data_IF_728114647796
#
_entry.id   IF_728114647796
#
_cell.length_a   1.000
_cell.length_b   1.000
_cell.length_c   1.000
_cell.angle_alpha   90.00
_cell.angle_beta   90.00
_cell.angle_gamma   90.00
#
_symmetry.space_group_name_H-M   'P 1'
#
loop_
_entity.id
_entity.type
_entity.pdbx_description
1 polymer ?
#
# COMPACT_ATOMS: atom_id res chain seq x y z
N UNK A 1 -7.58 -14.62 10.25
CA UNK A 1 -8.11 -14.23 9.15
C UNK A 1 -6.98 -14.09 7.74
N UNK A 2 -7.74 -14.85 6.65
CA UNK A 2 -6.92 -15.45 5.50
C UNK A 2 -7.21 -14.28 4.78
N UNK A 3 -7.07 -13.55 3.91
CA UNK A 3 -7.32 -12.70 2.70
C UNK A 3 -5.85 -13.12 1.73
N UNK A 4 -6.58 -12.32 0.71
CA UNK A 4 -5.64 -12.46 -0.56
C UNK A 4 -6.00 -10.94 -1.62
N UNK A 5 -4.73 -10.80 -2.54
CA UNK A 5 -4.93 -9.61 -3.52
C UNK A 5 -5.84 -9.64 -4.70
N UNK A 6 -6.67 -8.87 -4.59
CA UNK A 6 -7.39 -8.74 -5.69
C UNK A 6 -7.22 -9.38 -7.48
N UNK A 7 -6.19 -9.23 -7.25
CA UNK A 7 -5.37 -9.40 -8.59
C UNK A 7 -4.67 -11.02 -8.40
N UNK A 8 -5.10 -12.00 -9.32
CA UNK A 8 -4.80 -13.02 -8.78
C UNK A 8 -4.23 -14.10 -10.37
N UNK A 9 -4.46 -13.08 -11.36
CA UNK A 9 -3.67 -12.92 -13.09
C UNK A 9 -4.99 -13.12 -13.84
N UNK A 10 -6.36 -13.25 -13.14
CA UNK A 10 -7.16 -13.55 -14.51
C UNK A 10 -7.85 -12.39 -14.49
N UNK A 11 -8.63 -11.67 -15.78
CA UNK A 11 -9.44 -10.25 -16.24
C UNK A 11 -10.70 -10.93 -15.96
N UNK A 12 -11.05 -10.44 -14.93
CA UNK A 12 -12.72 -10.64 -14.61
C UNK A 12 -13.47 -9.53 -13.33
N UNK A 13 -14.40 -9.66 -14.11
CA UNK A 13 -15.45 -8.41 -13.77
C UNK A 13 -15.30 -8.29 -12.21
N UNK A 14 -15.65 -6.92 -11.50
CA UNK A 14 -14.99 -7.71 -10.06
C UNK A 14 -15.62 -8.29 -9.06
N UNK A 15 -17.02 -7.95 -9.42
CA UNK A 15 -18.47 -8.80 -8.77
C UNK A 15 -18.13 -10.11 -8.90
N UNK A 16 -17.16 -10.71 -10.02
CA UNK A 16 -17.38 -12.40 -10.01
C UNK A 16 -16.21 -12.56 -9.69
N UNK A 17 -15.20 -11.93 -9.61
CA UNK A 17 -13.98 -12.06 -8.78
C UNK A 17 -13.76 -11.86 -7.13
N UNK A 18 -14.79 -11.33 -6.70
CA UNK A 18 -14.65 -11.28 -5.31
C UNK A 18 -16.07 -11.83 -4.78
N UNK A 19 -16.63 -12.02 -5.54
CA UNK A 19 -17.52 -13.83 -5.46
C UNK A 19 -16.73 -15.09 -5.10
N UNK A 20 -15.89 -15.29 -6.18
CA UNK A 20 -14.66 -16.70 -6.36
C UNK A 20 -13.68 -16.35 -5.49
N UNK A 21 -13.25 -15.55 -4.68
CA UNK A 21 -12.35 -15.30 -3.58
C UNK A 21 -13.49 -15.62 -2.28
N UNK A 22 -14.34 -15.25 -1.90
CA UNK A 22 -15.15 -15.68 -1.44
C UNK A 22 -15.51 -17.18 -1.08
N UNK A 23 -16.20 -17.80 -2.52
CA UNK A 23 -16.47 -19.07 -2.73
C UNK A 23 -15.10 -19.83 -2.05
N UNK A 24 -14.03 -19.77 -2.56
CA UNK A 24 -12.42 -19.92 -2.16
C UNK A 24 -12.29 -20.26 -0.58
N UNK A 25 -12.77 -19.73 0.27
CA UNK A 25 -13.17 -19.69 1.61
C UNK A 25 -12.22 -18.25 2.23
N UNK A 26 -11.73 -17.43 1.33
CA UNK A 26 -11.23 -15.97 1.88
C UNK A 26 -12.22 -15.10 3.14
N UNK A 27 -11.47 -14.88 4.41
CA UNK A 27 -12.19 -13.72 5.00
C UNK A 27 -12.05 -12.44 4.25
N UNK A 28 -11.29 -11.63 3.41
CA UNK A 28 -11.36 -10.57 3.17
C UNK A 28 -10.43 -10.86 1.79
N UNK A 29 -10.07 -9.42 1.41
CA UNK A 29 -9.38 -8.84 0.11
C UNK A 29 -8.14 -7.64 0.58
N UNK A 30 -7.35 -7.57 -0.05
CA UNK A 30 -5.82 -6.43 -0.13
C UNK A 30 -6.76 -6.15 -1.79
N UNK A 31 -6.58 -4.71 -1.94
CA UNK A 31 -7.22 -4.13 -2.76
C UNK A 31 -6.00 -3.14 -3.80
N UNK A 32 -5.77 -3.56 -4.93
CA UNK A 32 -4.84 -2.70 -5.70
C UNK A 32 -5.09 -1.40 -5.84
N UNK A 33 -4.49 -0.18 -5.50
CA UNK A 33 -5.38 1.28 -6.02
C UNK A 33 -4.61 2.26 -6.61
N UNK A 34 -5.06 1.68 -7.98
CA UNK A 34 -5.14 2.66 -9.20
C UNK A 34 -6.12 1.74 -10.03
N UNK A 35 -5.57 2.97 -11.42
CA UNK A 35 -6.72 2.42 -12.79
C UNK A 35 -5.52 1.23 -13.23
N UNK A 36 -4.38 1.19 -12.97
CA UNK A 36 -3.50 0.04 -13.54
C UNK A 36 -4.70 -1.34 -13.57
N UNK A 37 -3.80 -2.22 -14.46
CA UNK A 37 -4.44 -3.71 -14.58
C UNK A 37 -5.86 -3.22 -15.33
N UNK A 38 -6.26 -2.02 -16.30
CA UNK A 38 -7.60 -1.64 -17.27
C UNK A 38 -8.75 -2.16 -16.24
N UNK A 39 -8.87 -2.38 -14.87
CA UNK A 39 -9.73 -2.19 -13.90
C UNK A 39 -10.80 -1.71 -13.86
N UNK A 40 -10.65 -0.04 -14.62
CA UNK A 40 -11.89 0.83 -14.39
C UNK A 40 -12.12 1.83 -13.22
N UNK A 41 -13.00 1.66 -12.36
CA UNK A 41 -13.21 2.56 -11.16
C UNK A 41 -13.03 1.42 -9.71
N UNK A 42 -11.54 1.10 -10.05
CA UNK A 42 -11.06 1.03 -8.49
C UNK A 42 -11.77 1.28 -7.20
N UNK A 43 -12.00 2.72 -7.03
CA UNK A 43 -13.04 3.02 -5.58
C UNK A 43 -14.11 2.10 -5.79
N UNK A 44 -15.05 2.06 -6.36
CA UNK A 44 -16.06 0.78 -6.91
C UNK A 44 -15.69 -0.52 -5.35
N UNK A 45 -14.46 -1.22 -6.08
CA UNK A 45 -13.95 -2.36 -5.46
C UNK A 45 -14.12 -2.57 -3.75
N UNK A 46 -13.98 -1.79 -2.85
CA UNK A 46 -14.17 -1.82 -1.41
C UNK A 46 -15.79 -2.15 -1.16
N UNK A 47 -16.93 -1.26 -1.40
CA UNK A 47 -18.48 -1.80 -2.10
C UNK A 47 -18.57 -2.68 -2.32
N UNK A 48 -18.13 -3.37 -3.64
CA UNK A 48 -17.92 -4.60 -3.73
C UNK A 48 -17.74 -5.93 -3.25
N UNK A 49 -16.45 -5.82 -3.18
CA UNK A 49 -15.87 -7.06 -1.82
C UNK A 49 -16.85 -7.02 -0.69
N UNK A 50 -17.37 -5.63 -0.16
CA UNK A 50 -18.08 -6.20 1.39
C UNK A 50 -19.58 -6.54 0.71
N UNK A 51 -20.15 -6.63 -0.33
CA UNK A 51 -21.61 -7.42 -0.91
C UNK A 51 -21.53 -8.45 -1.12
N UNK A 52 -20.29 -8.72 -1.34
CA UNK A 52 -19.18 -10.20 -1.39
C UNK A 52 -19.33 -10.84 0.09
N UNK A 53 -19.38 -10.16 1.20
CA UNK A 53 -19.14 -10.38 2.56
C UNK A 53 -17.28 -10.32 2.27
N UNK A 54 -16.76 -9.80 2.02
CA UNK A 54 -15.24 -10.10 2.51
C UNK A 54 -14.78 -8.47 3.21
N UNK A 55 -14.11 -8.77 4.41
CA UNK A 55 -13.15 -7.78 4.58
C UNK A 55 -12.47 -7.43 3.75
N UNK A 56 -12.30 -5.70 3.84
CA UNK A 56 -11.14 -5.25 3.18
C UNK A 56 -9.97 -4.83 4.30
N UNK A 57 -9.14 -5.59 4.14
CA UNK A 57 -8.00 -5.40 4.77
C UNK A 57 -6.83 -3.92 4.34
N UNK A 58 -6.94 -3.53 3.38
CA UNK A 58 -5.52 -2.86 3.04
C UNK A 58 -5.64 -2.39 1.96
N UNK A 59 -5.09 -0.85 1.52
CA UNK A 59 -5.02 -1.16 -0.02
C UNK A 59 -3.35 -0.83 -0.52
N UNK A 60 -2.93 -1.25 -1.38
CA UNK A 60 -1.66 -1.29 -2.06
C UNK A 60 -1.83 -0.03 -2.65
N UNK A 61 -0.83 0.87 -2.06
CA UNK A 61 -0.92 2.48 -2.92
C UNK A 61 -0.02 2.01 -4.51
N UNK A 62 -0.09 2.45 -5.35
CA UNK A 62 0.44 2.64 -6.73
C UNK A 62 2.09 2.39 -6.30
N UNK A 63 2.84 1.88 -6.85
CA UNK A 63 4.23 1.26 -6.64
C UNK A 63 4.83 2.60 -7.57
N UNK A 64 4.39 2.77 -8.91
CA UNK A 64 5.45 3.16 -9.93
C UNK A 64 5.97 4.48 -9.54
N UNK A 65 5.52 5.13 -8.39
CA UNK A 65 5.58 6.45 -8.03
C UNK A 65 6.27 6.93 -6.98
N UNK A 66 6.84 5.27 -6.66
CA UNK A 66 7.75 5.33 -4.95
C UNK A 66 8.57 6.44 -4.95
N UNK A 67 9.64 6.25 -5.94
CA UNK A 67 10.64 6.67 -6.49
C UNK A 67 10.98 8.57 -6.19
N UNK A 68 9.73 8.99 -6.54
CA UNK A 68 9.06 10.73 -6.55
C UNK A 68 9.41 11.18 -5.29
N UNK A 69 9.42 10.08 -4.24
CA UNK A 69 8.78 10.61 -2.77
C UNK A 69 10.51 11.52 -2.25
N UNK A 70 11.05 10.68 -2.56
CA UNK A 70 12.55 11.79 -2.72
C UNK A 70 13.22 12.86 -3.38
N UNK A 71 11.88 13.29 -4.94
CA UNK A 71 12.66 13.73 -5.67
C UNK A 71 12.28 15.49 -5.09
N UNK A 72 12.82 16.31 -4.92
CA UNK A 72 12.47 17.56 -5.23
C UNK A 72 11.82 18.49 -6.44
N UNK A 73 11.11 18.12 -6.87
CA UNK A 73 10.12 18.48 -8.57
C UNK A 73 8.76 18.46 -8.48
N UNK A 74 8.75 18.40 -9.71
CA UNK A 74 6.77 18.33 -9.65
C UNK A 74 6.47 16.59 -9.54
N UNK A 75 7.27 15.80 -10.11
CA UNK A 75 6.87 14.13 -9.73
C UNK A 75 6.93 13.38 -8.06
N UNK A 76 7.91 14.50 -7.36
CA UNK A 76 7.53 13.86 -5.85
C UNK A 76 6.83 14.44 -5.22
N UNK A 77 5.99 15.82 -5.63
CA UNK A 77 4.61 16.88 -5.42
C UNK A 77 3.68 15.74 -5.78
N UNK A 78 3.64 15.13 -6.83
CA UNK A 78 2.59 14.13 -7.38
C UNK A 78 2.50 12.77 -6.81
N UNK A 79 3.76 12.28 -6.27
CA UNK A 79 3.81 11.29 -5.80
C UNK A 79 3.18 11.67 -3.93
N UNK A 80 3.55 12.45 -3.97
CA UNK A 80 3.56 13.16 -2.38
C UNK A 80 1.65 13.23 -2.12
N UNK A 81 1.19 13.74 -3.01
CA UNK A 81 -0.21 14.16 -3.21
C UNK A 81 -1.02 12.80 -3.85
N UNK A 82 -0.68 12.14 -4.09
CA UNK A 82 -0.99 10.36 -4.29
C UNK A 82 -0.93 9.79 -3.12
N UNK A 83 0.18 9.77 -2.34
CA UNK A 83 -0.28 9.10 -0.94
C UNK A 83 -1.18 9.77 -0.02
N UNK A 84 -1.05 10.99 0.01
CA UNK A 84 -1.75 11.57 0.89
C UNK A 84 -3.44 11.39 0.59
N UNK A 85 -3.71 11.47 -0.81
CA UNK A 85 -4.97 10.42 -1.39
C UNK A 85 -5.39 9.55 -1.14
N UNK A 86 -4.64 8.48 -1.44
CA UNK A 86 -4.61 7.11 -0.56
C UNK A 86 -4.97 6.84 0.66
N UNK A 87 -4.35 7.87 1.82
CA UNK A 87 -4.73 7.84 3.05
C UNK A 87 -6.06 8.62 3.29
N UNK A 88 -6.44 9.40 2.40
CA UNK A 88 -7.54 10.21 2.51
C UNK A 88 -8.93 8.80 2.24
N UNK A 89 -8.29 8.57 1.15
CA UNK A 89 -9.48 7.16 0.45
C UNK A 89 -9.72 6.03 1.58
N UNK A 90 -8.36 5.75 2.03
CA UNK A 90 -8.28 4.84 3.19
C UNK A 90 -9.87 5.31 4.56
N UNK A 91 -9.66 6.24 4.98
CA UNK A 91 -10.54 7.03 5.76
C UNK A 91 -12.20 6.51 5.09
N UNK A 92 -12.00 7.00 4.07
CA UNK A 92 -13.50 7.62 3.50
C UNK A 92 -13.94 6.33 2.93
N UNK A 93 -13.16 5.15 2.55
CA UNK A 93 -14.03 3.78 2.36
C UNK A 93 -13.41 2.45 4.10
N UNK A 94 -13.32 3.22 4.87
CA UNK A 94 -13.22 2.78 6.11
C UNK A 94 -12.00 1.12 6.14
N UNK A 95 -11.40 1.56 5.16
CA UNK A 95 -9.93 0.65 5.22
C UNK A 95 -8.72 0.85 5.98
N UNK A 96 -8.64 -0.15 7.00
CA UNK A 96 -7.80 0.35 8.06
C UNK A 96 -6.42 0.86 7.81
N UNK A 97 -5.91 0.14 6.56
CA UNK A 97 -4.06 0.13 6.46
C UNK A 97 -4.25 0.49 5.01
N UNK A 98 -3.23 1.59 4.62
CA UNK A 98 -2.89 1.68 3.53
C UNK A 98 -0.99 1.15 3.54
N UNK A 99 -1.11 0.04 2.38
CA UNK A 99 0.35 -1.00 2.08
C UNK A 99 1.38 0.08 1.25
N UNK A 100 2.78 0.54 1.29
CA UNK A 100 3.29 1.18 0.59
C UNK A 100 4.66 1.35 0.72
N UNK A 101 5.29 1.65 -0.90
CA UNK A 101 6.96 1.15 -1.00
C UNK A 101 7.45 2.67 -0.28
N UNK A 102 8.61 2.30 0.25
CA UNK A 102 9.54 3.41 -0.25
C UNK A 102 10.44 3.34 -0.81
N UNK A 103 10.98 4.72 -1.82
CA UNK A 103 12.12 4.22 -3.09
C UNK A 103 12.95 3.13 -2.67
N UNK A 104 13.49 2.33 -3.89
CA UNK A 104 14.09 1.01 -3.87
C UNK A 104 15.42 1.50 -4.19
N UNK A 105 16.26 0.52 -5.05
CA UNK A 105 17.72 -0.34 -5.32
C UNK A 105 18.60 0.78 -4.19
N UNK A 106 19.34 1.10 -5.14
CA UNK A 106 20.67 2.19 -4.40
C UNK A 106 19.96 3.79 -3.54
N UNK A 107 18.88 3.83 -4.15
CA UNK A 107 18.30 4.97 -3.90
C UNK A 107 17.99 6.05 -2.30
N UNK A 108 18.82 6.61 -1.77
CA UNK A 108 19.29 7.12 -0.31
C UNK A 108 17.94 7.70 0.14
N UNK A 109 17.18 7.20 1.18
CA UNK A 109 16.35 8.27 1.97
C UNK A 109 17.21 9.73 1.90
N UNK A 110 16.53 10.50 1.75
CA UNK A 110 16.63 12.12 1.87
C UNK A 110 15.81 12.90 2.96
N UNK A 111 16.49 14.32 3.46
CA UNK A 111 15.86 14.93 4.29
C UNK A 111 14.37 15.25 3.65
N UNK A 112 14.05 15.57 2.56
CA UNK A 112 12.56 15.75 1.71
C UNK A 112 11.66 14.39 1.90
N UNK A 113 12.13 13.39 1.38
CA UNK A 113 11.60 12.35 1.68
C UNK A 113 11.00 11.92 3.41
N UNK A 114 11.97 11.86 4.23
CA UNK A 114 11.34 11.83 5.08
C UNK A 114 10.46 12.81 5.76
N UNK A 115 10.84 13.87 5.73
CA UNK A 115 9.48 15.24 5.78
C UNK A 115 7.78 15.05 5.28
N UNK A 116 8.39 14.34 4.06
CA UNK A 116 6.94 13.64 3.42
C UNK A 116 6.17 12.31 3.92
N UNK A 117 7.30 11.86 4.38
CA UNK A 117 6.88 10.67 5.17
C UNK A 117 6.38 11.18 6.65
N UNK A 118 6.77 11.83 7.50
CA UNK A 118 6.06 12.66 8.52
C UNK A 118 4.78 13.29 8.12
N UNK A 119 4.59 14.15 6.87
CA UNK A 119 3.08 14.35 6.89
C UNK A 119 2.43 13.74 6.40
N UNK A 120 2.82 12.12 5.78
CA UNK A 120 1.99 11.06 5.52
C UNK A 120 1.19 10.44 6.72
N UNK A 121 2.36 10.55 8.01
CA UNK A 121 2.05 10.08 9.41
C UNK A 121 1.31 10.83 9.88
N UNK A 122 1.27 12.13 10.21
CA UNK A 122 0.41 13.19 10.85
C UNK A 122 -1.13 13.03 10.23
N UNK A 123 -1.22 12.82 9.10
CA UNK A 123 -2.60 12.45 8.20
C UNK A 123 -3.14 11.24 8.93
N UNK A 124 -2.38 10.22 8.22
CA UNK A 124 -3.06 9.16 8.92
C UNK A 124 -3.04 9.00 10.50
N UNK A 125 -2.39 9.59 11.28
CA UNK A 125 -2.96 10.05 12.45
C UNK A 125 -4.56 10.23 12.73
N UNK A 126 -4.68 12.06 12.21
CA UNK A 126 -5.57 12.24 12.36
C UNK A 126 -6.94 11.80 11.78
N UNK A 127 -6.70 10.82 10.88
CA UNK A 127 -7.38 10.02 10.16
C UNK A 127 -7.69 8.37 10.58
N UNK A 128 -6.93 8.12 11.73
CA UNK A 128 -6.82 7.15 12.37
C UNK A 128 -6.79 5.57 10.96
N UNK A 129 -5.58 6.09 9.90
CA UNK A 129 -5.46 5.34 9.17
C UNK A 129 -3.93 4.17 9.22
N UNK A 130 -3.37 3.32 9.08
CA UNK A 130 -2.36 2.25 9.33
C UNK A 130 -1.54 2.54 7.93
N UNK A 131 -0.31 2.88 8.21
CA UNK A 131 0.96 2.75 6.93
C UNK A 131 1.87 1.75 7.32
N UNK A 132 1.79 1.25 6.24
CA UNK A 132 2.54 -0.38 6.48
C UNK A 132 3.44 0.03 5.47
N UNK A 133 4.75 0.22 5.49
CA UNK A 133 5.82 0.11 4.76
C UNK A 133 6.63 -1.38 4.68
N UNK A 134 6.45 -1.66 3.20
CA UNK A 134 6.37 -2.93 2.88
C UNK A 134 8.26 -2.91 2.08
N UNK A 135 8.75 -4.36 2.85
CA UNK A 135 10.10 -4.34 2.53
C UNK A 135 10.78 -4.83 0.98
N UNK A 136 11.33 -3.65 0.44
CA UNK A 136 12.04 -3.68 -0.25
C UNK A 136 13.34 -4.42 -0.92
N UNK A 137 14.35 -3.92 -2.02
CA UNK A 137 15.33 -4.54 -2.34
C UNK A 137 16.57 -3.36 -1.23
N UNK A 138 16.04 -2.20 -0.89
CA UNK A 138 16.81 -0.97 -0.14
C UNK A 138 15.89 -1.55 1.12
N UNK A 139 16.51 -2.47 2.22
CA UNK A 139 16.25 -2.63 3.66
C UNK A 139 16.55 -1.42 4.65
N UNK A 140 17.78 -0.93 3.88
CA UNK A 140 18.28 0.35 5.00
C UNK A 140 17.64 1.09 5.18
N UNK A 141 16.98 1.55 4.18
CA UNK A 141 16.07 2.95 3.76
C UNK A 141 14.66 2.94 4.84
N UNK A 142 13.90 1.54 4.51
CA UNK A 142 12.81 0.94 5.31
C UNK A 142 13.42 0.85 7.04
N UNK A 143 14.50 0.04 7.10
CA UNK A 143 15.12 0.62 9.03
C UNK A 143 15.15 1.72 9.36
N UNK A 144 15.70 2.61 8.28
CA UNK A 144 16.19 4.00 9.11
C UNK A 144 14.56 4.73 8.88
N UNK A 145 14.36 4.55 8.14
CA UNK A 145 12.31 5.41 8.39
C UNK A 145 11.49 4.46 9.56
N UNK A 146 11.65 3.41 9.73
CA UNK A 146 10.71 2.82 10.65
C UNK A 146 11.82 3.15 12.45
N UNK A 147 12.77 3.39 12.27
CA UNK A 147 13.75 4.08 13.34
C UNK A 147 13.05 5.11 13.81
N UNK A 148 13.30 6.25 12.64
CA UNK A 148 13.26 7.17 12.41
C UNK A 148 11.61 8.27 13.06
N UNK A 149 10.52 7.46 12.17
CA UNK A 149 9.48 8.42 12.13
C UNK A 149 8.33 6.99 13.38
N UNK A 150 8.19 8.15 14.50
CA UNK A 150 7.74 7.79 16.01
C UNK A 150 6.29 8.04 15.77
N UNK A 151 5.70 7.39 15.29
CA UNK A 151 4.16 7.14 14.86
C UNK A 151 3.17 6.14 15.16
N UNK A 152 2.34 6.03 15.77
CA UNK A 152 1.87 5.14 16.46
C UNK A 152 0.96 4.53 14.78
N UNK A 153 0.97 5.25 13.87
CA UNK A 153 0.22 4.92 12.66
C UNK A 153 0.97 4.10 11.60
N UNK A 154 2.56 4.09 11.85
CA UNK A 154 3.41 3.34 10.81
C UNK A 154 4.18 2.24 11.56
N UNK A 155 4.07 1.22 10.30
CA UNK A 155 4.65 -0.14 10.77
C UNK A 155 5.16 -0.52 9.65
N UNK A 156 5.80 -1.80 9.82
CA UNK A 156 6.19 -3.09 9.18
C UNK A 156 5.31 -3.45 8.06
N UNK A 157 5.23 -4.02 6.98
CA UNK A 157 4.43 -5.24 5.97
C UNK A 157 5.61 -5.63 5.75
N UNK A 158 5.77 -7.34 5.91
CA UNK A 158 6.43 -8.27 5.62
C UNK A 158 5.94 -8.94 4.40
N UNK A 159 6.80 -8.79 2.97
CA UNK A 159 6.56 -9.59 2.18
C UNK A 159 7.42 -10.87 2.27
N UNK A 160 6.90 -11.54 2.28
CA UNK A 160 8.21 -13.19 1.83
C UNK A 160 8.38 -13.27 0.36
N UNK A 161 7.66 -12.87 -1.00
CA UNK A 161 8.24 -12.94 -2.02
C UNK A 161 9.21 -11.90 -2.06
N UNK A 162 8.79 -10.42 -1.67
CA UNK A 162 9.87 -9.11 -2.12
C UNK A 162 11.37 -9.81 -1.19
N UNK A 163 11.30 -10.28 0.28
CA UNK A 163 11.89 -11.13 0.84
C UNK A 163 12.92 -12.30 -0.09
N UNK A 164 12.61 -13.27 -0.45
CA UNK A 164 12.97 -14.07 -1.54
C UNK A 164 13.46 -13.29 -2.67
N UNK A 165 13.20 -12.53 -3.53
CA UNK A 165 13.71 -12.17 -4.56
C UNK A 165 14.82 -11.54 -4.26
N UNK A 166 15.05 -10.39 -2.94
CA UNK A 166 15.85 -9.19 -3.04
C UNK A 166 17.28 -10.05 -1.94
N UNK A 167 16.84 -11.26 -1.57
CA UNK A 167 17.53 -11.89 -0.48
C UNK A 167 17.96 -13.54 0.47
N UNK A 168 17.89 -13.87 -1.45
CA UNK A 168 17.84 -15.61 -1.25
C UNK A 168 18.90 -15.88 -0.39
N UNK A 169 19.85 -15.70 0.17
CA UNK A 169 20.55 -16.35 1.12
C UNK A 169 20.46 -16.14 2.60
N UNK A 170 19.91 -15.27 2.83
CA UNK A 170 19.32 -15.36 4.00
C UNK A 170 18.17 -15.81 4.61
N UNK A 171 18.47 -16.85 5.26
CA UNK A 171 17.97 -17.54 6.03
C UNK A 171 16.94 -17.16 6.95
#
# INVERSE_FOLDING_TARGET
MLTIYDWFGYELPDEQRYRLIKEAGFDGVLLWWSEHLNRGDYRGGPRLAREAGLFVENIHAPFQVQDGLCLDNLEGETTMQCYLECIADCAAFEIPTMVVHLPDDDKPHTALGLNRIWKMAELAERLSVNIALENLSNFENLSFVLQTVDSPRVGFCYDCGHHYRCYPNLD
#
